data_IF_841720495569
#
_entry.id   IF_841720495569
#
_cell.length_a   1.000
_cell.length_b   1.000
_cell.length_c   1.000
_cell.angle_alpha   90.00
_cell.angle_beta   90.00
_cell.angle_gamma   90.00
#
_symmetry.space_group_name_H-M   'P 1'
#
loop_
_entity.id
_entity.type
_entity.pdbx_description
1 polymer ?
#
# COMPACT_ATOMS: atom_id res chain seq x y z
N UNK A 1 -19.62 -34.12 -8.32
CA UNK A 1 -19.72 -32.36 -8.34
C UNK A 1 -19.03 -32.50 -7.22
N UNK A 2 -17.78 -31.00 -7.21
CA UNK A 2 -17.10 -30.54 -6.24
C UNK A 2 -17.58 -29.77 -5.44
N UNK A 3 -18.36 -29.22 -4.14
CA UNK A 3 -18.55 -28.12 -3.86
C UNK A 3 -17.26 -27.25 -3.55
N UNK A 4 -17.00 -26.26 -4.21
CA UNK A 4 -16.19 -25.41 -3.83
C UNK A 4 -16.38 -24.63 -2.17
N UNK A 5 -15.69 -25.00 -1.40
CA UNK A 5 -15.25 -24.62 0.23
C UNK A 5 -15.19 -23.06 0.55
N UNK A 6 -15.72 -22.30 0.90
CA UNK A 6 -15.47 -20.85 0.89
C UNK A 6 -14.50 -20.96 1.47
N UNK A 7 -13.84 -20.00 1.25
CA UNK A 7 -12.11 -19.53 1.69
C UNK A 7 -12.49 -18.87 3.20
N UNK A 8 -11.44 -19.40 4.39
CA UNK A 8 -11.77 -18.19 5.64
C UNK A 8 -11.82 -17.32 5.34
N UNK A 9 -12.84 -16.03 5.97
CA UNK A 9 -13.05 -15.21 5.87
C UNK A 9 -11.81 -14.12 6.61
N UNK A 10 -11.53 -13.12 5.99
CA UNK A 10 -9.92 -12.69 5.96
C UNK A 10 -10.14 -11.33 6.95
N UNK A 11 -11.31 -10.41 6.95
CA UNK A 11 -11.60 -9.30 7.02
C UNK A 11 -12.42 -9.25 8.89
N UNK A 12 -12.04 -10.18 9.69
CA UNK A 12 -12.39 -9.81 11.28
C UNK A 12 -12.37 -8.61 11.58
N UNK A 13 -13.56 -7.57 11.83
CA UNK A 13 -13.08 -6.39 12.63
C UNK A 13 -13.15 -5.33 11.65
N UNK A 14 -12.79 -5.54 10.43
CA UNK A 14 -13.01 -4.63 8.69
C UNK A 14 -14.23 -4.12 8.76
N UNK A 15 -14.95 -3.25 8.68
CA UNK A 15 -16.25 -2.45 8.23
C UNK A 15 -16.55 -2.89 7.03
N UNK A 16 -18.00 -2.74 6.48
CA UNK A 16 -18.24 -3.97 5.37
C UNK A 16 -18.22 -2.49 4.31
N UNK A 17 -18.08 -1.24 4.70
CA UNK A 17 -18.01 -0.47 3.68
C UNK A 17 -16.63 -0.66 2.89
N UNK A 18 -15.85 -0.17 4.13
CA UNK A 18 -14.21 -0.65 3.88
C UNK A 18 -14.07 -2.00 2.65
N UNK A 19 -14.59 -2.98 3.40
CA UNK A 19 -14.68 -4.38 2.40
C UNK A 19 -15.00 -4.05 1.12
N UNK A 20 -16.18 -3.14 0.55
CA UNK A 20 -16.37 -3.11 -0.77
C UNK A 20 -15.28 -2.39 -1.49
N UNK A 21 -14.67 -1.70 -1.19
CA UNK A 21 -13.03 -0.61 -1.54
C UNK A 21 -11.98 -1.66 -2.29
N UNK A 22 -12.08 -2.85 -1.70
CA UNK A 22 -11.08 -3.88 -2.10
C UNK A 22 -10.76 -4.09 -3.26
N UNK A 23 -9.94 -3.74 -4.08
CA UNK A 23 -9.72 -4.31 -5.81
C UNK A 23 -10.05 -6.00 -5.80
N UNK A 24 -10.71 -6.06 -7.17
CA UNK A 24 -10.63 -7.71 -7.14
C UNK A 24 -9.23 -8.51 -7.12
N UNK A 25 -9.51 -9.29 -6.59
CA UNK A 25 -7.87 -11.01 -6.45
C UNK A 25 -9.02 -12.17 -6.04
N UNK A 26 -8.63 -12.72 -6.85
CA UNK A 26 -8.16 -14.08 -6.79
C UNK A 26 -7.05 -14.48 -5.84
N UNK A 27 -8.10 -14.57 -4.87
CA UNK A 27 -6.82 -15.45 -2.96
C UNK A 27 -6.22 -16.91 -3.25
N UNK A 28 -5.24 -16.39 -3.29
CA UNK A 28 -3.86 -17.33 -3.47
C UNK A 28 -2.81 -18.13 -2.58
N UNK A 29 -3.50 -16.77 -1.43
CA UNK A 29 -2.98 -17.17 -0.28
C UNK A 29 -3.43 -16.87 1.36
N UNK A 30 -3.04 -17.60 2.17
CA UNK A 30 -3.68 -17.16 3.48
C UNK A 30 -2.93 -15.74 3.68
N UNK A 31 -4.30 -14.64 4.52
CA UNK A 31 -3.55 -13.33 4.93
C UNK A 31 -3.15 -13.62 6.26
N UNK A 32 -3.39 -15.08 7.41
CA UNK A 32 -3.34 -15.27 8.81
C UNK A 32 -1.41 -15.75 8.55
N UNK A 33 -0.84 -15.34 7.78
CA UNK A 33 0.78 -15.31 7.69
C UNK A 33 1.62 -17.43 7.16
N UNK A 34 0.43 -18.24 7.33
CA UNK A 34 0.53 -19.30 6.88
C UNK A 34 0.98 -19.24 5.30
N UNK A 35 1.87 -20.35 4.80
CA UNK A 35 2.15 -20.06 3.49
C UNK A 35 1.27 -20.31 2.45
N UNK A 36 0.99 -20.77 1.42
CA UNK A 36 2.55 -20.50 0.84
C UNK A 36 2.56 -19.25 0.54
N UNK A 37 4.38 -18.72 0.83
CA UNK A 37 4.86 -17.38 0.55
C UNK A 37 5.31 -17.35 -0.76
N UNK A 38 5.21 -16.01 -1.35
CA UNK A 38 6.19 -16.05 -2.35
C UNK A 38 8.04 -16.10 -1.87
N UNK A 39 8.76 -16.48 -2.99
CA UNK A 39 10.37 -17.01 -3.07
C UNK A 39 11.01 -15.03 -3.09
N UNK A 40 11.81 -15.14 -2.36
CA UNK A 40 12.97 -13.64 -2.59
C UNK A 40 12.85 -13.27 -3.96
N UNK A 41 12.91 -12.48 -4.71
CA UNK A 41 13.27 -12.29 -5.64
C UNK A 41 11.75 -11.91 -6.93
N UNK A 42 11.22 -12.71 -6.17
CA UNK A 42 9.73 -12.92 -6.97
C UNK A 42 9.13 -11.71 -7.41
N UNK A 43 8.47 -11.16 -8.90
CA UNK A 43 7.98 -10.14 -9.20
C UNK A 43 6.75 -10.21 -8.62
N UNK A 44 6.10 -9.29 -7.77
CA UNK A 44 4.78 -9.35 -7.76
C UNK A 44 3.87 -7.86 -8.15
N UNK A 45 2.51 -7.57 -7.82
CA UNK A 45 1.97 -6.20 -8.24
C UNK A 45 1.57 -6.03 -6.89
N UNK A 46 2.09 -4.49 -6.17
CA UNK A 46 1.52 -4.28 -5.26
C UNK A 46 0.26 -2.72 -5.60
N UNK A 47 -0.71 -3.53 -5.29
CA UNK A 47 -2.42 -2.63 -6.25
C UNK A 47 -2.86 -2.40 -4.26
N UNK A 48 -2.67 -1.14 -4.90
CA UNK A 48 -3.07 -0.25 -3.60
C UNK A 48 -4.77 0.65 -3.70
N UNK A 49 -5.00 0.43 -4.71
CA UNK A 49 -6.68 0.71 -5.48
C UNK A 49 -6.74 0.12 -6.92
N UNK A 50 -7.89 0.41 -7.48
CA UNK A 50 -8.28 0.20 -8.55
C UNK A 50 -7.45 0.81 -9.72
N UNK A 51 -7.13 1.35 -9.56
CA UNK A 51 -6.06 2.55 -10.09
C UNK A 51 -5.10 2.93 -9.95
N UNK A 52 -4.38 2.25 -9.33
CA UNK A 52 -2.95 2.46 -8.37
C UNK A 52 -1.93 1.26 -8.21
N UNK A 53 -0.87 0.98 -8.69
CA UNK A 53 -0.33 0.00 -7.83
C UNK A 53 1.35 0.16 -8.61
N UNK A 54 2.24 -0.40 -7.71
CA UNK A 54 3.40 -0.42 -8.47
C UNK A 54 4.12 -2.10 -8.84
N UNK A 55 4.76 -2.58 -9.45
CA UNK A 55 5.55 -3.82 -9.75
C UNK A 55 6.94 -3.62 -8.40
N UNK A 56 6.98 -4.71 -7.58
CA UNK A 56 8.02 -4.85 -6.40
C UNK A 56 8.50 -6.22 -6.63
N UNK A 57 9.58 -5.89 -5.85
CA UNK A 57 10.55 -7.39 -6.16
C UNK A 57 10.66 -7.69 -3.89
N UNK A 58 9.75 -9.02 -4.03
CA UNK A 58 9.94 -9.68 -2.76
C UNK A 58 11.46 -9.46 -2.07
N UNK A 59 11.48 -9.40 -0.84
CA UNK A 59 12.32 -9.04 -0.04
C UNK A 59 12.42 -10.46 0.94
N UNK A 60 11.26 -10.50 1.82
CA UNK A 60 11.18 -11.51 2.43
C UNK A 60 9.41 -11.27 2.38
N UNK A 61 8.66 -12.88 2.46
CA UNK A 61 7.41 -13.73 2.53
C UNK A 61 7.45 -14.50 3.67
N UNK A 62 6.63 -14.05 5.02
CA UNK A 62 7.00 -15.14 6.11
C UNK A 62 5.46 -14.99 6.96
N UNK A 63 5.47 -15.72 8.21
CA UNK A 63 4.01 -15.72 9.11
C UNK A 63 4.29 -14.42 9.98
N UNK A 64 5.22 -13.00 9.54
CA UNK A 64 5.30 -12.13 10.25
C UNK A 64 4.62 -10.87 9.08
N UNK A 65 4.57 -11.16 8.29
CA UNK A 65 4.47 -10.08 6.87
C UNK A 65 5.16 -10.25 5.63
N UNK A 66 5.15 -9.57 4.72
CA UNK A 66 5.59 -8.90 3.44
C UNK A 66 6.10 -8.34 3.53
N UNK A 67 7.50 -8.26 3.04
CA UNK A 67 9.01 -7.29 2.69
C UNK A 67 9.15 -7.27 1.01
N UNK A 68 9.01 -6.01 1.09
CA UNK A 68 8.90 -5.85 -0.64
C UNK A 68 9.70 -4.47 -1.38
N UNK A 69 10.39 -4.24 -1.78
CA UNK A 69 11.40 -3.76 -3.05
C UNK A 69 10.67 -2.74 -4.19
N UNK A 70 10.70 -1.28 -3.88
CA UNK A 70 10.39 -0.65 -5.23
C UNK A 70 11.42 -0.44 -6.05
N UNK A 71 12.15 -0.42 -6.86
CA UNK A 71 13.77 -0.06 -7.27
C UNK A 71 12.97 1.63 -8.00
N UNK A 72 13.65 2.67 -8.09
CA UNK A 72 13.53 3.81 -8.39
C UNK A 72 13.62 3.60 -9.64
N UNK A 73 12.00 4.54 -10.45
CA UNK A 73 12.16 4.60 -11.80
C UNK A 73 11.41 3.34 -12.13
N UNK A 74 10.89 2.39 -11.49
CA UNK A 74 9.72 1.17 -12.41
C UNK A 74 8.69 1.93 -12.30
N UNK A 75 8.21 1.24 -13.65
CA UNK A 75 6.77 1.32 -14.05
C UNK A 75 5.63 1.73 -13.33
N UNK A 76 4.77 2.14 -13.09
CA UNK A 76 3.62 2.19 -12.04
C UNK A 76 2.52 2.92 -12.83
N UNK A 77 1.38 2.30 -11.77
CA UNK A 77 0.33 2.81 -12.31
C UNK A 77 -0.70 3.77 -11.24
N UNK A 78 -1.04 4.85 -11.86
CA UNK A 78 -1.52 6.34 -11.14
C UNK A 78 -2.99 6.27 -11.44
N UNK A 79 -3.66 7.10 -10.36
CA UNK A 79 -4.93 7.34 -11.04
C UNK A 79 -4.99 8.66 -11.28
N UNK A 80 -5.16 9.51 -12.38
CA UNK A 80 -5.10 10.98 -12.96
C UNK A 80 -6.68 10.87 -13.67
N UNK A 81 -6.85 12.70 -12.78
CA UNK A 81 -8.46 12.64 -13.07
C UNK A 81 -8.77 12.66 -14.97
N UNK A 82 -9.91 12.70 -15.27
CA UNK A 82 -10.22 12.79 -16.89
C UNK A 82 -9.76 13.81 -17.61
N UNK A 83 -9.43 14.97 -17.30
CA UNK A 83 -8.50 16.16 -17.91
C UNK A 83 -7.07 15.95 -17.68
N UNK A 84 -6.52 14.83 -16.89
CA UNK A 84 -5.66 14.55 -17.12
C UNK A 84 -4.71 14.99 -16.04
N UNK A 85 -4.55 16.12 -15.21
CA UNK A 85 -4.33 16.20 -13.62
C UNK A 85 -4.24 15.19 -12.56
N UNK A 86 -3.26 15.94 -12.12
CA UNK A 86 -3.23 14.81 -10.33
C UNK A 86 -4.21 14.79 -9.64
N UNK A 87 -4.88 13.44 -9.24
CA UNK A 87 -5.69 13.58 -8.13
C UNK A 87 -6.01 14.64 -7.17
N UNK A 88 -4.45 14.99 -6.39
CA UNK A 88 -4.30 15.55 -5.63
C UNK A 88 -4.32 17.52 -5.81
N UNK A 89 -4.71 17.20 -6.98
CA UNK A 89 -5.28 19.08 -7.42
C UNK A 89 -6.76 19.15 -7.37
N UNK A 90 -7.63 18.43 -6.69
CA UNK A 90 -9.15 18.55 -5.86
C UNK A 90 -8.67 17.83 -4.41
N UNK A 91 -10.26 18.60 -3.57
CA UNK A 91 -10.41 17.68 -2.62
C UNK A 91 -10.87 16.35 -2.40
N UNK A 92 -10.32 15.30 -1.84
CA UNK A 92 -10.72 13.99 -1.83
C UNK A 92 -12.04 13.95 -1.90
N UNK A 93 -13.06 14.42 -1.13
CA UNK A 93 -14.71 14.46 -1.37
C UNK A 93 -15.28 14.77 -2.80
N UNK A 94 -13.78 16.00 -3.70
CA UNK A 94 -14.26 15.99 -5.03
C UNK A 94 -14.02 14.86 -6.44
N UNK A 95 -13.08 14.06 -5.39
CA UNK A 95 -13.00 12.81 -6.46
C UNK A 95 -13.89 11.82 -6.40
N UNK A 96 -14.16 11.35 -8.07
CA UNK A 96 -14.90 10.24 -8.49
C UNK A 96 -14.13 9.20 -8.52
N UNK A 97 -13.94 8.10 -8.15
CA UNK A 97 -13.24 6.93 -8.21
C UNK A 97 -13.37 6.25 -9.33
N UNK A 98 -14.31 6.13 -10.00
CA UNK A 98 -15.15 5.89 -11.13
C UNK A 98 -14.96 6.25 -12.52
N UNK A 99 -14.34 7.67 -12.25
CA UNK A 99 -14.11 8.39 -13.20
C UNK A 99 -12.26 8.78 -13.39
N UNK A 100 -11.61 8.32 -12.67
CA UNK A 100 -10.24 8.02 -12.70
C UNK A 100 -9.53 7.60 -13.51
N UNK A 101 -8.67 7.93 -14.21
CA UNK A 101 -8.15 7.61 -15.06
C UNK A 101 -6.79 6.56 -15.05
N UNK A 102 -6.70 5.70 -15.33
CA UNK A 102 -5.71 4.61 -14.59
C UNK A 102 -4.52 5.43 -15.64
N UNK A 103 -3.42 5.73 -15.44
CA UNK A 103 -2.14 6.24 -16.06
C UNK A 103 -0.82 5.39 -15.93
N UNK A 104 -0.27 4.51 -16.42
CA UNK A 104 1.17 3.94 -16.87
C UNK A 104 2.35 5.90 -16.43
N UNK A 105 3.10 5.49 -15.93
CA UNK A 105 4.15 6.47 -15.42
C UNK A 105 5.04 5.63 -14.59
N UNK A 106 6.87 6.33 -14.82
CA UNK A 106 7.60 6.01 -13.53
C UNK A 106 7.53 6.57 -12.72
N UNK A 107 8.29 5.73 -11.58
CA UNK A 107 8.23 6.16 -10.33
C UNK A 107 9.52 7.21 -9.95
N UNK A 108 8.81 8.33 -9.54
CA UNK A 108 9.79 9.42 -9.55
C UNK A 108 10.71 9.60 -8.10
N UNK A 109 10.15 8.88 -7.04
CA UNK A 109 10.77 8.81 -5.45
C UNK A 109 11.59 7.84 -5.76
N UNK A 110 12.77 7.69 -4.33
CA UNK A 110 13.83 6.95 -4.29
C UNK A 110 13.62 5.56 -4.48
N UNK A 111 14.05 4.78 -4.34
CA UNK A 111 14.01 3.62 -3.84
C UNK A 111 13.15 3.06 -2.44
N UNK A 112 12.11 1.96 -2.55
CA UNK A 112 11.58 2.21 -1.07
C UNK A 112 11.17 0.72 -0.91
N UNK A 113 11.83 0.21 0.32
CA UNK A 113 11.21 -1.04 0.73
C UNK A 113 9.56 -0.96 1.62
N UNK A 114 8.76 -1.69 1.49
CA UNK A 114 7.75 -1.69 2.32
C UNK A 114 7.20 -2.70 3.06
N UNK A 115 6.81 -2.94 3.86
CA UNK A 115 6.60 -3.84 5.19
C UNK A 115 4.88 -3.74 5.75
N UNK A 116 3.99 -4.68 4.69
CA UNK A 116 3.12 -4.84 5.44
C UNK A 116 2.88 -6.31 6.16
N UNK A 117 2.69 -6.22 7.18
CA UNK A 117 2.75 -6.51 8.58
C UNK A 117 1.43 -7.90 8.51
N UNK A 118 1.53 -9.11 8.61
CA UNK A 118 0.27 -10.33 8.27
C UNK A 118 -0.63 -9.65 9.34
N UNK A 119 -2.11 -9.54 8.48
CA UNK A 119 -3.15 -9.35 8.73
C UNK A 119 -3.76 -7.70 9.29
N UNK A 120 -2.70 -6.60 9.69
CA UNK A 120 -2.82 -5.38 9.96
C UNK A 120 -2.91 -4.52 8.70
N UNK A 121 -3.67 -3.29 9.09
CA UNK A 121 -4.59 -2.53 8.45
C UNK A 121 -3.97 -1.25 8.16
N UNK A 122 -2.01 -1.87 7.63
CA UNK A 122 -1.04 -0.89 7.70
C UNK A 122 0.03 -1.05 7.14
N UNK A 123 0.79 -0.61 6.28
CA UNK A 123 2.39 -0.69 5.82
C UNK A 123 3.10 0.68 6.06
N UNK A 124 4.33 -0.08 6.79
CA UNK A 124 5.46 1.02 6.77
C UNK A 124 6.20 0.73 5.22
N UNK A 125 6.54 2.32 4.97
CA UNK A 125 7.56 2.25 3.65
C UNK A 125 8.65 3.43 3.91
N UNK A 126 9.53 2.54 4.00
CA UNK A 126 11.26 3.54 4.01
C UNK A 126 11.29 3.61 2.94
N UNK A 127 11.66 4.91 2.82
CA UNK A 127 12.55 5.83 1.40
C UNK A 127 13.85 6.18 1.83
N UNK A 128 14.78 5.70 0.24
CA UNK A 128 16.10 6.05 0.30
C UNK A 128 16.12 7.42 -0.37
N UNK A 129 16.86 8.22 0.23
CA UNK A 129 17.11 9.76 -0.24
C UNK A 129 18.32 9.34 -1.34
N UNK A 130 18.47 10.77 -1.86
CA UNK A 130 19.44 10.58 -3.11
C UNK A 130 21.12 10.61 -2.74
N UNK A 131 21.32 10.40 -1.60
CA UNK A 131 22.71 9.72 -0.84
C UNK A 131 22.46 8.40 -0.59
N UNK A 132 21.53 7.54 -0.69
CA UNK A 132 21.18 6.19 0.11
C UNK A 132 21.07 6.43 1.79
N UNK A 133 20.70 7.37 2.46
CA UNK A 133 20.27 7.74 3.49
C UNK A 133 19.07 7.72 3.76
N UNK A 134 18.42 7.04 4.45
CA UNK A 134 17.03 7.52 4.94
C UNK A 134 16.03 8.09 5.23
N UNK A 135 15.33 9.02 4.99
CA UNK A 135 14.57 10.16 5.20
C UNK A 135 13.52 10.37 5.96
N UNK A 136 12.77 8.67 6.54
CA UNK A 136 12.04 8.63 7.20
C UNK A 136 11.26 7.11 7.33
N UNK A 137 10.02 7.20 7.40
CA UNK A 137 9.18 6.09 7.36
C UNK A 137 8.05 6.81 7.11
N UNK A 138 6.85 6.75 6.42
CA UNK A 138 5.78 6.49 5.86
C UNK A 138 4.75 4.91 6.70
N UNK A 139 4.03 5.45 7.36
CA UNK A 139 3.14 4.37 7.89
C UNK A 139 1.41 4.80 6.93
N UNK A 140 1.52 4.05 5.93
CA UNK A 140 -0.18 4.00 5.41
C UNK A 140 -0.92 3.34 6.04
N UNK A 141 -2.21 3.85 6.55
CA UNK A 141 -2.87 3.01 7.16
C UNK A 141 -3.82 2.66 5.85
N UNK A 142 -4.28 1.30 6.03
CA UNK A 142 -4.75 0.74 4.61
C UNK A 142 -5.60 -0.05 4.78
N UNK A 143 -6.36 -1.20 4.12
CA UNK A 143 -6.98 -2.23 4.40
C UNK A 143 -5.80 -3.70 4.18
N UNK A 144 -6.44 -4.57 5.17
CA UNK A 144 -5.22 -5.37 5.45
C UNK A 144 -4.66 -6.43 3.92
N UNK A 145 -3.42 -6.96 3.82
CA UNK A 145 -3.24 -7.04 2.42
C UNK A 145 -4.08 -8.46 2.27
N UNK A 146 -4.73 -8.64 0.60
CA UNK A 146 -5.60 -9.77 0.80
C UNK A 146 -4.13 -10.01 -1.02
N UNK A 147 -3.77 -11.75 -0.75
CA UNK A 147 -2.64 -12.04 -1.70
C UNK A 147 -3.33 -13.27 -2.74
N UNK A 148 -3.11 -12.48 -3.89
CA UNK A 148 -3.54 -13.17 -5.22
C UNK A 148 -2.18 -14.25 -5.43
N UNK A 149 -2.21 -14.77 -6.82
CA UNK A 149 -0.84 -15.71 -7.53
C UNK A 149 0.34 -14.45 -7.41
N UNK A 150 0.49 -13.65 -8.23
CA UNK A 150 1.14 -12.73 -8.76
C UNK A 150 0.91 -11.24 -7.76
N UNK A 151 0.14 -10.62 -7.02
CA UNK A 151 -0.70 -9.50 -6.93
C UNK A 151 -0.74 -9.80 -5.08
N UNK A 152 -0.61 -9.00 -4.14
CA UNK A 152 -1.62 -8.05 -3.03
C UNK A 152 -2.10 -7.11 -3.83
N UNK A 153 -3.12 -7.10 -2.98
CA UNK A 153 -4.29 -5.65 -3.30
C UNK A 153 -4.54 -5.32 -1.22
N UNK A 154 -4.90 -4.41 -1.40
CA UNK A 154 -5.32 -3.36 -0.53
C UNK A 154 -6.05 -2.00 -1.02
N UNK A 155 -6.61 -1.07 -0.15
CA UNK A 155 -7.30 0.50 -0.19
C UNK A 155 -6.18 1.17 0.62
N UNK A 156 -5.83 2.41 0.32
CA UNK A 156 -5.60 3.30 1.39
C UNK A 156 -6.82 3.91 1.49
N UNK A 157 -6.12 4.32 3.44
CA UNK A 157 -7.58 4.65 4.07
C UNK A 157 -7.34 6.02 4.40
N UNK A 158 -6.63 6.71 3.63
CA UNK A 158 -6.47 8.34 3.53
C UNK A 158 -5.38 8.73 5.10
N UNK A 159 -5.73 8.36 5.77
CA UNK A 159 -5.11 9.13 6.98
C UNK A 159 -3.50 8.14 6.97
N UNK A 160 -2.24 8.55 7.74
CA UNK A 160 -1.44 8.08 7.33
C UNK A 160 -0.21 9.00 8.80
N UNK A 161 0.60 8.04 9.17
CA UNK A 161 2.05 8.78 9.96
C UNK A 161 3.21 8.93 9.11
N UNK A 162 3.86 9.78 9.71
CA UNK A 162 5.58 10.64 9.05
C UNK A 162 6.41 9.89 10.84
N UNK A 163 7.24 9.47 10.14
CA UNK A 163 7.81 9.11 11.19
C UNK A 163 9.35 9.37 10.58
N UNK A 164 9.99 10.72 11.42
CA UNK A 164 11.31 11.08 11.36
C UNK A 164 12.57 10.15 11.72
N UNK A 165 13.38 10.52 11.47
CA UNK A 165 14.62 9.89 11.75
C UNK A 165 14.93 9.62 13.05
N UNK A 166 14.49 10.61 13.94
CA UNK A 166 15.18 11.39 15.16
C UNK A 166 14.08 10.26 15.79
N UNK A 167 12.99 9.91 15.56
CA UNK A 167 11.90 8.81 15.85
C UNK A 167 10.75 9.74 16.33
N UNK A 168 10.50 10.86 16.21
CA UNK A 168 9.34 11.73 16.60
C UNK A 168 8.29 11.26 15.39
N UNK A 169 7.38 11.73 15.42
CA UNK A 169 6.17 11.08 14.44
C UNK A 169 4.52 11.70 14.49
N UNK A 170 4.33 12.32 13.49
CA UNK A 170 3.05 12.88 13.43
C UNK A 170 1.96 12.62 12.56
N UNK A 171 0.89 12.73 12.97
CA UNK A 171 -0.34 11.99 11.56
C UNK A 171 -0.28 12.93 10.11
N UNK A 172 -0.65 12.35 9.20
CA UNK A 172 -0.71 13.56 7.56
C UNK A 172 -2.11 13.15 7.41
N UNK A 173 -2.67 13.85 6.75
CA UNK A 173 -3.90 13.61 6.05
C UNK A 173 -5.46 13.28 6.60
N UNK A 174 -5.14 13.81 8.08
CA UNK A 174 -6.41 14.06 9.12
C UNK A 174 -7.22 15.04 8.76
N UNK A 175 -7.17 16.16 7.67
CA UNK A 175 -7.86 16.85 7.24
C UNK A 175 -8.53 16.61 6.26
N UNK A 176 -7.61 15.52 4.76
CA UNK A 176 -8.18 14.76 3.85
C UNK A 176 -9.46 13.39 4.70
N UNK A 177 -9.42 13.12 5.49
CA UNK A 177 -10.76 12.01 6.54
C UNK A 177 -11.51 13.05 6.51
N UNK A 178 -11.72 13.87 7.18
CA UNK A 178 -12.37 14.90 8.29
C UNK A 178 -12.96 15.27 6.65
N UNK A 179 -12.89 15.73 5.48
CA UNK A 179 -13.12 15.99 4.41
C UNK A 179 -14.05 15.07 3.59
N UNK A 180 -13.38 14.20 3.77
CA UNK A 180 -14.58 12.85 3.24
C UNK A 180 -15.72 12.26 4.35
N UNK A 181 -15.34 12.71 5.59
CA UNK A 181 -16.47 12.51 6.38
C UNK A 181 -17.75 13.28 6.91
N UNK A 182 -17.07 14.56 6.03
CA UNK A 182 -18.08 15.83 6.46
C UNK A 182 -18.80 16.30 5.24
N UNK A 183 -18.46 15.45 3.80
CA UNK A 183 -19.04 15.47 2.52
C UNK A 183 -19.69 13.94 2.51
N UNK A 184 -19.96 12.94 3.46
CA UNK A 184 -20.80 11.78 3.54
C UNK A 184 -20.16 10.98 2.62
N UNK A 185 -18.82 11.32 2.58
CA UNK A 185 -18.31 9.48 1.30
C UNK A 185 -18.11 8.90 1.80
N UNK A 186 -17.48 9.05 3.28
CA UNK A 186 -17.50 8.13 4.27
C UNK A 186 -18.49 7.87 5.72
N UNK A 187 -18.49 6.72 5.37
CA UNK A 187 -19.32 6.88 6.95
C UNK A 187 -18.58 7.45 8.27
N UNK A 188 -19.75 7.86 9.42
CA UNK A 188 -18.65 8.25 10.89
C UNK A 188 -18.25 6.96 11.19
N UNK A 189 -18.67 5.83 11.13
CA UNK A 189 -18.39 4.23 11.85
C UNK A 189 -16.90 4.02 11.19
N UNK A 190 -17.00 4.38 9.61
CA UNK A 190 -15.71 3.64 9.09
C UNK A 190 -14.95 5.17 9.22
N UNK A 191 -15.22 6.27 9.59
CA UNK A 191 -14.00 7.21 9.54
C UNK A 191 -13.39 6.83 11.09
N UNK A 192 -14.42 6.45 12.36
CA UNK A 192 -14.07 5.93 13.63
C UNK A 192 -13.14 5.03 13.24
N UNK A 193 -13.48 4.00 12.54
CA UNK A 193 -12.43 2.75 12.70
C UNK A 193 -11.24 3.04 11.63
N UNK A 194 -11.41 3.89 11.05
CA UNK A 194 -9.43 4.43 10.78
C UNK A 194 -8.66 5.19 11.22
N UNK A 195 -9.80 5.84 12.32
CA UNK A 195 -8.71 6.47 13.11
C UNK A 195 -8.05 5.20 14.38
N UNK A 196 -8.66 4.84 14.85
CA UNK A 196 -8.53 3.74 15.78
C UNK A 196 -7.56 2.56 15.17
N UNK A 197 -7.39 2.23 13.78
CA UNK A 197 -6.37 2.14 12.76
C UNK A 197 -5.11 2.87 12.93
N UNK A 198 -4.97 4.41 12.94
CA UNK A 198 -3.93 4.98 12.99
C UNK A 198 -3.74 4.72 14.51
N UNK A 199 -4.44 4.88 15.43
CA UNK A 199 -3.77 4.74 16.99
C UNK A 199 -2.99 3.43 16.67
N UNK A 200 -3.52 2.97 16.59
CA UNK A 200 -3.36 1.22 16.91
C UNK A 200 -1.56 1.64 16.17
N UNK A 201 -1.46 1.98 14.99
CA UNK A 201 0.01 1.86 13.97
C UNK A 201 0.71 2.76 14.95
N UNK A 202 0.55 4.01 15.36
CA UNK A 202 0.60 5.05 16.18
C UNK A 202 1.48 4.67 17.49
N UNK A 203 0.65 3.62 17.84
CA UNK A 203 1.21 2.58 19.63
C UNK A 203 2.59 1.70 19.33
N UNK A 204 2.45 1.40 17.74
CA UNK A 204 3.89 0.69 17.20
C UNK A 204 4.68 1.35 16.53
N UNK A 205 4.39 2.16 16.29
CA UNK A 205 6.10 3.74 16.02
C UNK A 205 6.01 4.01 17.59
N UNK A 206 5.31 4.01 18.38
CA UNK A 206 5.58 5.13 19.98
C UNK A 206 6.35 3.61 20.20
N UNK A 207 6.24 2.68 19.96
CA UNK A 207 7.05 1.25 20.81
C UNK A 207 8.10 0.79 19.93
N UNK A 208 8.38 1.83 18.70
CA UNK A 208 10.06 1.04 18.24
C UNK A 208 9.75 -0.04 17.69
N UNK A 209 8.61 -0.92 17.70
CA UNK A 209 8.30 -2.38 16.87
C UNK A 209 8.91 -2.30 15.64
N UNK A 210 8.66 -3.54 15.73
CA UNK A 210 8.91 -4.16 14.37
C UNK A 210 7.81 -3.76 13.50
N UNK A 211 8.37 -3.08 12.12
CA UNK A 211 9.39 -3.38 11.61
C UNK A 211 10.53 -2.06 11.77
N UNK A 212 10.15 -1.41 12.59
CA UNK A 212 11.52 -0.28 13.07
C UNK A 212 12.58 -0.81 13.61
N UNK A 213 12.51 -1.52 14.15
CA UNK A 213 13.57 -2.04 15.03
C UNK A 213 14.54 -3.16 14.06
N UNK A 214 13.89 -3.66 12.79
CA UNK A 214 14.89 -4.04 11.55
C UNK A 214 15.79 -3.50 10.91
N UNK A 215 16.05 -2.40 11.23
CA UNK A 215 17.33 -1.98 10.52
C UNK A 215 17.17 -1.63 9.26
N UNK A 216 15.85 -1.48 8.67
CA UNK A 216 15.67 -1.24 6.82
C UNK A 216 16.23 0.04 7.06
N UNK A 217 16.72 1.11 7.35
CA UNK A 217 17.76 2.05 7.76
C UNK A 217 19.38 2.18 7.42
N UNK A 218 19.60 0.84 7.15
CA UNK A 218 20.50 0.69 6.53
C UNK A 218 20.82 -0.33 5.55
N UNK A 219 19.78 -1.41 5.12
CA UNK A 219 19.33 -2.36 3.79
C UNK A 219 19.76 -1.69 2.37
N UNK A 220 20.18 -2.67 2.10
CA UNK A 220 20.41 -2.34 0.08
C UNK A 220 19.99 -3.25 -0.76
N UNK A 221 19.38 -3.33 -1.97
CA UNK A 221 19.07 -4.51 -2.72
C UNK A 221 19.81 -5.08 -2.70
N UNK A 222 20.16 -6.09 -2.81
CA UNK A 222 20.99 -7.17 -3.84
C UNK A 222 21.36 -6.94 -5.15
N UNK A 223 22.45 -7.29 -5.42
CA UNK A 223 22.91 -6.98 -6.82
C UNK A 223 21.94 -7.22 -8.50
N UNK A 224 21.76 -6.47 -8.99
CA UNK A 224 20.21 -6.73 -10.02
C UNK A 224 19.31 -6.40 -9.75
N UNK A 225 18.76 -6.15 -8.60
CA UNK A 225 17.56 -6.26 -7.79
C UNK A 225 17.03 -4.68 -7.81
N UNK A 226 18.10 -3.72 -7.99
CA UNK A 226 17.92 -2.03 -8.22
C UNK A 226 17.83 -1.60 -9.97
N UNK A 227 17.32 -2.94 -10.27
CA UNK A 227 17.06 -2.46 -11.97
C UNK A 227 15.02 -1.73 -12.06
N UNK A 228 15.04 -1.00 -12.46
CA UNK A 228 13.32 -0.84 -12.61
C UNK A 228 13.03 -1.54 -13.10
N UNK A 229 11.64 -2.09 -12.62
CA UNK A 229 10.69 -3.15 -13.25
C UNK A 229 9.96 -2.48 -13.86
N UNK A 230 9.39 -3.25 -15.20
CA UNK A 230 8.55 -2.76 -16.07
C UNK A 230 6.90 -3.32 -15.35
N UNK A 231 5.35 -3.07 -15.87
CA UNK A 231 4.57 -3.45 -15.61
C UNK A 231 4.57 -4.76 -15.75
N UNK A 232 3.49 -5.85 -14.95
CA UNK A 232 3.58 -7.12 -15.55
C UNK A 232 2.19 -7.08 -16.18
N UNK A 233 2.50 -8.03 -17.70
CA UNK A 233 1.69 -8.01 -19.24
C UNK A 233 0.10 -7.94 -18.17
N UNK A 234 -0.57 -8.35 -17.28
CA UNK A 234 -1.73 -8.85 -16.64
C UNK A 234 -2.38 -7.38 -16.16
N UNK A 235 -1.22 -6.41 -15.41
CA UNK A 235 -1.45 -4.91 -15.19
C UNK A 235 -1.98 -4.23 -16.62
N UNK A 236 -3.08 -3.78 -16.45
CA UNK A 236 -3.91 -2.81 -17.12
C UNK A 236 -3.78 -1.22 -16.82
N UNK A 237 -4.12 -0.39 -17.52
CA UNK A 237 -3.57 1.20 -17.73
C UNK A 237 -4.37 1.88 -18.83
N UNK A 238 -4.88 2.78 -18.97
CA UNK A 238 -6.04 3.75 -19.99
C UNK A 238 -5.06 4.69 -20.99
N UNK A 239 -3.89 5.47 -19.98
CA UNK A 239 -2.89 6.48 -20.61
C UNK A 239 -1.59 6.20 -20.20
N UNK A 240 -0.55 6.83 -20.93
CA UNK A 240 0.64 6.89 -20.56
C UNK A 240 0.96 8.79 -19.93
N UNK A 241 1.89 8.63 -19.10
CA UNK A 241 1.66 10.13 -18.50
C UNK A 241 3.01 10.80 -19.11
N UNK A 242 2.54 11.89 -19.97
CA UNK A 242 3.39 12.56 -20.99
C UNK A 242 4.40 12.89 -20.58
N UNK A 243 5.75 12.75 -20.64
CA UNK A 243 6.85 13.25 -20.63
C UNK A 243 7.25 14.81 -20.32
#
# INVERSE_FOLDING_TARGET
MSASRPAPRTDVGVPAEARALYPEVVAARPVDGRGPHWEPGDVVFWRESRHRGHPVRVVRDDARGLVVWLPRGSESVVARLPDGRDVRAVRPSERDLDTEIPTRRRWQGGGQVRVAPTGAPWSFWFFTGADGGWTGVYVNVELPHRRGARTTVTHDLVLDLLVHPDGSWQYKDEDELADLEGAGTISPELSAWVRAQGAAAAAVVERRGWPLDEGWGSWRPPTGWDEPLPLPDDVRYAADELS
#
